data_IF_484758146404
#
_entry.id   IF_484758146404
#
_cell.length_a   1.000
_cell.length_b   1.000
_cell.length_c   1.000
_cell.angle_alpha   90.00
_cell.angle_beta   90.00
_cell.angle_gamma   90.00
#
_symmetry.space_group_name_H-M   'P 1'
#
loop_
_entity.id
_entity.type
_entity.pdbx_description
1 polymer ?
#
# COMPACT_ATOMS: atom_id res chain seq x y z
N UNK A 1 7.99 14.36 3.01
CA UNK A 1 7.59 15.29 3.89
C UNK A 1 8.45 14.61 5.46
N UNK A 2 8.01 13.31 5.45
CA UNK A 2 8.24 12.30 6.93
C UNK A 2 10.14 12.84 6.92
N UNK A 3 10.54 12.14 5.86
CA UNK A 3 12.01 11.91 5.95
C UNK A 3 12.68 12.93 5.65
N UNK A 4 12.11 14.66 5.63
CA UNK A 4 12.92 15.33 5.92
C UNK A 4 12.69 16.42 6.65
N UNK A 5 11.43 15.74 7.60
CA UNK A 5 11.09 16.36 8.89
C UNK A 5 12.04 15.85 9.78
N UNK A 6 12.39 14.38 9.81
CA UNK A 6 13.23 13.26 10.64
C UNK A 6 14.16 14.00 10.14
N UNK A 7 14.82 14.43 9.36
CA UNK A 7 16.58 14.61 8.85
C UNK A 7 16.99 15.88 9.88
N UNK A 8 15.89 16.92 9.66
CA UNK A 8 16.03 18.29 10.06
C UNK A 8 15.76 17.51 11.93
N UNK A 9 15.43 17.36 12.23
CA UNK A 9 15.35 16.77 13.67
C UNK A 9 16.48 16.00 14.66
N UNK A 10 16.48 14.94 13.77
CA UNK A 10 17.93 14.37 14.16
C UNK A 10 18.99 15.55 13.71
N UNK A 11 19.48 16.05 13.09
CA UNK A 11 20.42 17.36 12.34
C UNK A 11 20.39 18.18 14.52
N UNK A 12 19.28 18.93 14.22
CA UNK A 12 19.61 19.35 15.43
C UNK A 12 19.48 18.66 16.71
N UNK A 13 19.00 17.55 16.82
CA UNK A 13 19.94 16.76 18.26
C UNK A 13 21.10 16.31 18.05
N UNK A 14 21.71 16.16 17.24
CA UNK A 14 23.27 15.81 16.95
C UNK A 14 24.15 16.85 17.11
N UNK A 15 23.62 17.96 16.60
CA UNK A 15 24.49 19.13 17.16
C UNK A 15 24.32 19.63 18.50
N UNK A 16 23.07 19.70 19.29
CA UNK A 16 22.99 19.53 20.21
C UNK A 16 24.14 18.90 21.27
N UNK A 17 23.62 17.88 21.16
CA UNK A 17 24.11 16.89 21.74
C UNK A 17 25.31 16.41 21.77
N UNK A 18 26.63 17.03 20.79
CA UNK A 18 27.60 16.77 19.92
C UNK A 18 27.66 15.42 19.72
N UNK A 19 26.71 14.37 19.48
CA UNK A 19 26.76 12.89 19.08
C UNK A 19 25.72 12.32 18.26
N UNK A 20 26.35 11.27 17.48
CA UNK A 20 25.43 10.56 16.53
C UNK A 20 24.15 10.17 17.07
N UNK A 21 23.22 9.95 16.85
CA UNK A 21 21.96 9.21 17.16
C UNK A 21 21.96 7.95 17.26
N UNK A 22 21.74 6.73 17.83
CA UNK A 22 21.82 5.55 17.40
C UNK A 22 20.13 5.23 16.78
N UNK A 23 20.64 3.71 16.20
CA UNK A 23 19.32 3.44 15.26
C UNK A 23 18.01 3.16 15.91
N UNK A 24 18.26 3.10 17.13
CA UNK A 24 16.63 2.86 18.23
C UNK A 24 15.96 3.98 18.22
N UNK A 25 17.08 5.43 18.68
CA UNK A 25 16.47 6.68 18.71
C UNK A 25 15.99 7.32 17.33
N UNK A 26 16.48 6.88 16.15
CA UNK A 26 16.24 7.46 15.11
C UNK A 26 14.83 6.64 14.60
N UNK A 27 14.67 5.25 15.11
CA UNK A 27 13.40 5.18 14.65
C UNK A 27 12.22 5.56 15.51
N UNK A 28 12.29 5.98 17.10
CA UNK A 28 11.48 6.82 17.73
C UNK A 28 11.10 7.88 17.31
N UNK A 29 12.02 8.68 16.62
CA UNK A 29 12.22 10.02 16.35
C UNK A 29 10.76 9.95 15.04
N UNK A 30 11.42 8.98 14.25
CA UNK A 30 10.28 8.70 12.82
C UNK A 30 9.32 8.64 13.08
N UNK A 31 8.90 7.71 14.39
CA UNK A 31 7.87 7.04 14.51
C UNK A 31 6.71 8.30 15.39
N UNK A 32 7.54 9.15 16.11
CA UNK A 32 7.12 10.56 16.20
C UNK A 32 6.64 11.29 15.37
N UNK A 33 7.48 11.79 14.36
CA UNK A 33 7.12 12.43 13.27
C UNK A 33 6.03 12.14 12.31
N UNK A 34 5.76 10.88 12.13
CA UNK A 34 4.72 9.91 11.32
C UNK A 34 3.44 10.55 12.30
N UNK A 35 3.47 10.35 13.72
CA UNK A 35 2.39 10.44 14.75
C UNK A 35 1.80 11.84 13.87
N UNK A 36 2.92 12.70 14.56
CA UNK A 36 3.02 14.54 14.25
C UNK A 36 2.18 15.24 13.05
N UNK A 37 2.22 14.27 11.93
CA UNK A 37 2.24 14.40 10.41
C UNK A 37 0.67 13.88 9.75
N UNK A 38 0.80 12.51 10.75
CA UNK A 38 -0.77 11.61 10.19
C UNK A 38 -2.26 12.86 9.94
N UNK A 39 -2.56 13.29 11.24
CA UNK A 39 -3.11 14.41 11.55
C UNK A 39 -3.48 15.70 10.16
N UNK A 40 -2.33 16.15 9.99
CA UNK A 40 -2.01 17.08 8.92
C UNK A 40 -2.06 16.28 7.46
N UNK A 41 -2.23 14.90 7.31
CA UNK A 41 -2.57 14.80 5.95
C UNK A 41 -3.53 14.40 5.44
N UNK A 42 -3.43 14.84 3.88
CA UNK A 42 -4.72 15.76 3.27
C UNK A 42 -5.28 13.40 3.08
N UNK A 43 -6.20 13.67 2.94
CA UNK A 43 -6.43 11.94 2.76
C UNK A 43 -6.76 11.75 1.20
N UNK A 44 -6.52 10.96 0.32
CA UNK A 44 -6.37 9.81 -1.31
C UNK A 44 -7.72 9.36 -0.65
N UNK A 45 -8.71 9.62 -1.48
CA UNK A 45 -9.83 8.47 -1.75
C UNK A 45 -9.68 8.14 -2.99
N UNK A 46 -10.14 6.61 -2.90
CA UNK A 46 -10.04 6.28 -4.68
C UNK A 46 -10.72 4.78 -3.80
N UNK A 47 -11.50 4.76 -5.44
CA UNK A 47 -12.49 4.01 -5.51
C UNK A 47 -12.03 2.93 -6.98
N UNK A 48 -12.68 2.13 -6.54
CA UNK A 48 -11.98 0.63 -7.46
C UNK A 48 -13.07 -0.15 -7.71
N UNK A 49 -14.06 -0.38 -8.93
CA UNK A 49 -14.97 -1.07 -9.10
C UNK A 49 -14.79 -2.31 -8.88
N UNK A 50 -15.91 -3.27 -8.90
CA UNK A 50 -16.30 -4.21 -9.14
C UNK A 50 -17.30 -4.96 -9.74
N UNK A 51 -17.16 -6.41 -9.95
CA UNK A 51 -18.20 -6.79 -10.92
C UNK A 51 -18.14 -7.90 -10.86
N UNK A 52 -19.30 -9.11 -10.36
CA UNK A 52 -18.99 -10.24 -9.95
C UNK A 52 -20.37 -11.02 -10.63
N UNK A 53 -19.79 -11.70 -11.76
CA UNK A 53 -20.47 -12.55 -12.60
C UNK A 53 -20.79 -14.02 -12.13
N UNK A 54 -21.96 -13.95 -12.02
CA UNK A 54 -22.22 -15.18 -11.44
C UNK A 54 -22.87 -16.19 -11.84
N UNK A 55 -23.16 -16.09 -13.22
CA UNK A 55 -23.15 -17.33 -14.36
C UNK A 55 -22.18 -18.02 -14.76
N UNK A 56 -20.88 -16.72 -15.55
CA UNK A 56 -19.91 -16.97 -15.55
C UNK A 56 -18.77 -17.56 -14.13
N UNK A 57 -19.10 -17.40 -13.49
CA UNK A 57 -18.28 -17.52 -12.14
C UNK A 57 -16.74 -16.84 -12.11
N UNK A 58 -17.11 -15.58 -12.47
CA UNK A 58 -16.10 -14.96 -13.06
C UNK A 58 -16.49 -13.95 -11.96
N UNK A 59 -14.93 -13.03 -11.43
CA UNK A 59 -15.02 -11.71 -10.75
C UNK A 59 -14.13 -10.51 -11.54
N UNK A 60 -14.82 -9.21 -11.92
CA UNK A 60 -13.77 -8.84 -13.04
C UNK A 60 -13.67 -7.15 -11.74
N UNK A 61 -12.28 -6.74 -11.86
CA UNK A 61 -12.24 -5.91 -11.04
C UNK A 61 -11.81 -4.56 -11.52
N UNK A 62 -11.49 -3.59 -11.68
CA UNK A 62 -11.26 -2.25 -12.65
C UNK A 62 -10.18 -1.44 -11.92
N UNK A 63 -9.23 -2.31 -12.01
CA UNK A 63 -7.67 -2.24 -11.41
C UNK A 63 -6.86 -2.06 -12.51
N UNK A 64 -6.19 -1.25 -12.74
CA UNK A 64 -4.89 -1.48 -13.84
C UNK A 64 -3.34 -2.53 -13.57
N UNK A 65 -3.42 -2.44 -12.08
CA UNK A 65 -2.14 -3.18 -11.30
C UNK A 65 -3.22 -4.77 -10.63
N UNK A 66 -2.28 -5.60 -10.69
CA UNK A 66 -2.44 -6.83 -10.22
C UNK A 66 -2.68 -6.56 -8.38
N UNK A 67 -1.81 -5.84 -8.02
CA UNK A 67 -1.75 -5.64 -6.35
C UNK A 67 -3.01 -4.53 -5.93
N UNK A 68 -3.45 -3.91 -6.35
CA UNK A 68 -4.92 -2.98 -6.23
C UNK A 68 -5.83 -4.08 -6.59
N UNK A 69 -5.93 -4.90 -7.36
CA UNK A 69 -6.87 -5.93 -7.72
C UNK A 69 -7.21 -7.13 -6.38
N UNK A 70 -5.69 -7.54 -6.41
CA UNK A 70 -5.60 -8.13 -4.93
C UNK A 70 -6.04 -7.77 -3.74
N UNK A 71 -5.86 -6.37 -3.33
CA UNK A 71 -6.55 -5.78 -2.37
C UNK A 71 -7.95 -6.00 -2.17
N UNK A 72 -8.37 -5.53 -3.18
CA UNK A 72 -9.73 -5.29 -3.53
C UNK A 72 -10.77 -6.78 -3.64
N UNK A 73 -9.54 -7.87 -3.85
CA UNK A 73 -10.66 -8.99 -3.50
C UNK A 73 -10.19 -9.54 -2.42
N UNK A 74 -9.20 -8.86 -1.29
CA UNK A 74 -8.81 -9.13 -0.20
C UNK A 74 -10.10 -8.71 0.49
N UNK A 75 -10.27 -7.55 0.91
CA UNK A 75 -11.56 -7.07 1.09
C UNK A 75 -12.57 -7.58 1.30
N UNK A 76 -12.81 -8.25 -0.04
CA UNK A 76 -14.00 -8.94 -0.63
C UNK A 76 -14.32 -10.14 0.56
N UNK A 77 -13.00 -11.09 0.05
CA UNK A 77 -12.82 -12.09 1.26
C UNK A 77 -13.23 -12.39 2.64
N UNK A 78 -12.47 -10.68 3.21
CA UNK A 78 -12.69 -10.40 4.47
C UNK A 78 -13.71 -10.29 4.95
N UNK A 79 -15.34 -9.87 4.21
CA UNK A 79 -16.06 -9.26 4.19
C UNK A 79 -17.03 -10.49 4.25
N UNK A 80 -16.82 -11.74 3.04
CA UNK A 80 -17.63 -12.66 3.17
C UNK A 80 -16.83 -13.99 4.06
N UNK A 81 -15.92 -13.77 4.12
CA UNK A 81 -15.64 -15.04 5.12
C UNK A 81 -14.09 -15.79 4.21
N UNK A 82 -15.17 -16.52 3.11
CA UNK A 82 -14.53 -17.24 2.22
C UNK A 82 -14.35 -15.99 0.80
N UNK A 83 -13.58 -16.83 -0.20
CA UNK A 83 -13.58 -16.65 -1.54
C UNK A 83 -12.58 -16.95 -1.94
N UNK A 84 -12.58 -18.05 -2.61
CA UNK A 84 -11.83 -18.93 -3.68
C UNK A 84 -12.00 -18.60 -4.92
N UNK A 85 -10.58 -17.59 -5.16
CA UNK A 85 -10.59 -16.99 -6.75
C UNK A 85 -8.76 -17.05 -6.90
N UNK A 86 -9.19 -17.53 -8.17
CA UNK A 86 -7.76 -17.24 -9.07
C UNK A 86 -7.43 -16.76 -10.09
N UNK A 87 -6.28 -16.12 -10.45
CA UNK A 87 -6.24 -14.89 -11.81
C UNK A 87 -6.29 -16.26 -12.81
N UNK A 88 -6.77 -15.67 -13.90
CA UNK A 88 -7.60 -15.99 -15.43
C UNK A 88 -5.64 -16.68 -15.55
N UNK A 89 -5.41 -17.98 -16.07
CA UNK A 89 -4.31 -18.86 -16.43
C UNK A 89 -5.01 -18.58 -18.52
N UNK A 90 -4.23 -18.28 -19.06
CA UNK A 90 -4.29 -18.55 -20.48
C UNK A 90 -3.58 -19.64 -21.23
N UNK A 91 -4.20 -20.27 -21.82
CA UNK A 91 -3.65 -21.41 -22.48
C UNK A 91 -1.87 -20.76 -22.77
N UNK A 92 -1.83 -19.93 -24.13
CA UNK A 92 -0.68 -19.52 -24.27
C UNK A 92 -0.31 -18.19 -23.74
N UNK A 93 0.67 -17.95 -23.69
CA UNK A 93 1.40 -16.47 -23.20
C UNK A 93 0.82 -15.41 -23.95
N UNK A 94 0.59 -14.21 -23.82
CA UNK A 94 -0.16 -13.18 -24.34
C UNK A 94 1.06 -12.79 -25.24
N UNK A 95 1.95 -12.39 -24.65
CA UNK A 95 3.15 -11.98 -25.50
C UNK A 95 3.52 -12.86 -26.85
N UNK A 96 3.44 -13.76 -26.71
CA UNK A 96 3.59 -14.43 -28.00
C UNK A 96 2.46 -14.56 -29.20
N UNK A 97 1.19 -14.27 -28.90
CA UNK A 97 -0.05 -14.36 -29.92
C UNK A 97 -0.11 -12.98 -30.11
N UNK A 98 0.05 -11.90 -29.44
CA UNK A 98 0.11 -10.37 -29.95
C UNK A 98 1.24 -9.79 -30.53
N UNK A 99 1.69 -10.55 -30.99
CA UNK A 99 3.38 -9.70 -32.07
C UNK A 99 2.90 -10.56 -33.24
#
# INVERSE_FOLDING_TARGET
>A
MVKRELDERVENLEQKENRKLKKVEKQTLKDDVVMNLLPRAFSKNQHTALWIDTENNLVHVDAASSKRAEDALALLRKSLGSLPVVPLAFANEPSTILT
#
